data_IF_698772332915
#
_entry.id   IF_698772332915
#
_cell.length_a   1.000
_cell.length_b   1.000
_cell.length_c   1.000
_cell.angle_alpha   90.00
_cell.angle_beta   90.00
_cell.angle_gamma   90.00
#
_symmetry.space_group_name_H-M   'P 1'
#
loop_
_entity.id
_entity.type
_entity.pdbx_description
1 polymer ?
#
# COMPACT_ATOMS: atom_id res chain seq x y z
N UNK A 1 26.31 19.28 -20.14
CA UNK A 1 25.27 19.01 -19.81
C UNK A 1 25.55 17.50 -18.57
N UNK A 2 25.50 17.66 -17.67
CA UNK A 2 26.12 16.33 -17.10
C UNK A 2 24.97 15.76 -16.54
N UNK A 3 23.97 14.88 -16.71
CA UNK A 3 23.20 14.33 -16.28
C UNK A 3 23.71 13.55 -15.12
N UNK A 4 23.20 14.06 -13.99
CA UNK A 4 23.15 13.15 -13.20
C UNK A 4 22.56 12.04 -12.56
N UNK A 5 23.16 11.06 -12.74
CA UNK A 5 22.22 9.65 -12.35
C UNK A 5 21.58 9.63 -11.05
N UNK A 6 20.80 9.45 -10.60
CA UNK A 6 20.03 9.38 -9.59
C UNK A 6 20.45 7.37 -9.12
N UNK A 7 20.76 7.25 -7.50
CA UNK A 7 20.89 6.61 -7.41
C UNK A 7 20.09 4.90 -7.54
N UNK A 8 19.94 3.96 -7.79
CA UNK A 8 18.73 2.93 -8.42
C UNK A 8 18.62 2.44 -6.95
N UNK A 9 17.04 2.19 -6.68
CA UNK A 9 16.09 1.62 -5.96
C UNK A 9 16.67 0.39 -5.03
N UNK A 10 17.58 0.02 -5.20
CA UNK A 10 18.89 -1.19 -4.63
C UNK A 10 19.27 -0.70 -3.36
N UNK A 11 19.74 0.77 -3.42
CA UNK A 11 20.87 1.30 -2.13
C UNK A 11 19.69 1.95 -1.48
N UNK A 12 18.38 1.98 -1.46
CA UNK A 12 17.29 2.63 -0.40
C UNK A 12 16.94 1.37 0.54
N UNK A 13 17.72 0.71 0.05
CA UNK A 13 16.97 -1.07 0.83
C UNK A 13 17.95 -0.85 1.85
N UNK A 14 18.97 -0.49 2.21
CA UNK A 14 20.34 -0.95 3.49
C UNK A 14 21.05 0.02 3.85
N UNK A 15 21.04 1.38 4.05
CA UNK A 15 22.28 2.41 4.22
C UNK A 15 21.63 2.45 5.87
N UNK A 16 23.07 2.74 6.21
CA UNK A 16 22.80 2.66 7.75
C UNK A 16 22.58 4.13 8.17
N UNK A 17 21.50 4.29 8.73
CA UNK A 17 21.17 6.32 8.71
C UNK A 17 20.08 6.55 7.86
N UNK A 18 19.56 5.72 6.80
CA UNK A 18 18.52 6.20 5.83
C UNK A 18 17.13 5.12 6.43
N UNK A 19 16.42 5.90 5.78
CA UNK A 19 14.65 5.79 6.26
C UNK A 19 14.00 3.72 5.37
N UNK A 20 14.41 3.16 6.44
CA UNK A 20 13.77 1.72 6.02
C UNK A 20 12.41 1.49 5.70
N UNK A 21 11.87 1.59 4.25
CA UNK A 21 11.03 1.57 3.54
C UNK A 21 10.40 0.47 3.08
N UNK A 22 11.11 -0.71 3.77
CA UNK A 22 10.26 -2.11 3.58
C UNK A 22 8.75 -2.40 3.53
N UNK A 23 8.47 -1.77 4.92
CA UNK A 23 7.16 -1.70 4.60
C UNK A 23 6.19 -1.45 3.86
N UNK A 24 6.61 -0.02 3.17
CA UNK A 24 5.88 0.81 2.22
C UNK A 24 6.30 -0.06 1.39
N UNK A 25 7.06 -0.50 0.89
CA UNK A 25 7.39 -0.96 -0.61
C UNK A 25 6.71 -2.82 -0.40
N UNK A 26 6.45 -3.25 0.73
CA UNK A 26 5.87 -4.54 0.95
C UNK A 26 3.96 -4.11 1.02
N UNK A 27 3.66 -3.17 1.20
CA UNK A 27 2.30 -2.52 0.77
C UNK A 27 2.18 -2.25 -0.30
N UNK A 28 3.05 -1.63 -1.34
CA UNK A 28 3.08 -1.63 -2.61
C UNK A 28 2.73 -2.88 -3.30
N UNK A 29 3.47 -3.42 -3.29
CA UNK A 29 3.32 -4.84 -4.09
C UNK A 29 2.13 -6.12 -3.42
N UNK A 30 1.46 -5.60 -2.01
CA UNK A 30 0.54 -6.37 -2.04
C UNK A 30 -0.94 -5.44 -2.84
N UNK A 31 -0.92 -4.30 -2.65
CA UNK A 31 -1.62 -3.56 -3.54
C UNK A 31 -1.75 -4.06 -5.19
N UNK A 32 -0.55 -4.19 -5.81
CA UNK A 32 -0.64 -5.16 -7.16
C UNK A 32 -1.00 -6.47 -7.29
N UNK A 33 -0.62 -7.08 -6.06
CA UNK A 33 -0.87 -8.48 -5.77
C UNK A 33 -2.52 -8.21 -5.60
N UNK A 34 -3.20 -7.40 -5.27
CA UNK A 34 -4.41 -7.52 -5.12
C UNK A 34 -5.54 -7.09 -6.18
N UNK A 35 -4.58 -5.94 -6.82
CA UNK A 35 -5.56 -5.70 -7.71
C UNK A 35 -5.32 -6.84 -8.90
N UNK A 36 -4.18 -7.52 -9.12
CA UNK A 36 -4.24 -8.48 -10.67
C UNK A 36 -5.64 -10.03 -9.58
N UNK A 37 -5.50 -10.25 -8.43
CA UNK A 37 -6.56 -11.36 -8.16
C UNK A 37 -7.96 -10.28 -8.24
N UNK A 38 -8.44 -9.21 -8.10
CA UNK A 38 -9.25 -9.22 -8.24
C UNK A 38 -9.78 -8.87 -9.78
N UNK A 39 -8.79 -8.33 -10.89
CA UNK A 39 -9.01 -8.82 -12.38
C UNK A 39 -9.09 -9.85 -12.27
N UNK A 40 -8.18 -11.25 -12.21
CA UNK A 40 -8.46 -12.47 -12.35
C UNK A 40 -10.46 -12.87 -11.94
N UNK A 41 -10.60 -12.46 -10.26
CA UNK A 41 -12.02 -12.80 -9.71
C UNK A 41 -13.02 -12.67 -10.74
N UNK A 42 -12.78 -10.94 -11.14
CA UNK A 42 -13.65 -10.25 -12.12
C UNK A 42 -13.80 -10.63 -13.36
N UNK A 43 -12.46 -11.65 -13.89
CA UNK A 43 -12.60 -12.40 -15.16
C UNK A 43 -13.26 -13.97 -15.39
N UNK A 44 -13.12 -14.23 -14.26
CA UNK A 44 -13.46 -15.89 -14.05
C UNK A 44 -14.85 -16.27 -12.82
N UNK A 45 -15.61 -15.36 -12.16
CA UNK A 45 -16.66 -15.37 -11.45
C UNK A 45 -17.80 -16.02 -12.29
N UNK A 46 -18.25 -17.21 -11.28
CA UNK A 46 -19.46 -17.33 -11.92
C UNK A 46 -20.12 -16.70 -11.04
N UNK A 47 -21.41 -15.29 -11.80
CA UNK A 47 -22.53 -14.94 -11.18
C UNK A 47 -23.41 -15.05 -9.84
N UNK A 48 -23.44 -16.88 -10.46
CA UNK A 48 -24.62 -17.84 -9.75
C UNK A 48 -23.91 -18.73 -8.50
N UNK A 49 -22.65 -18.56 -8.41
CA UNK A 49 -21.81 -18.91 -7.12
C UNK A 49 -22.07 -17.58 -5.87
N UNK A 50 -22.66 -17.94 -5.02
CA UNK A 50 -22.73 -16.69 -3.64
C UNK A 50 -21.50 -16.66 -2.74
N UNK A 51 -21.09 -18.26 -2.91
CA UNK A 51 -19.68 -18.36 -2.00
C UNK A 51 -18.80 -17.80 -2.45
N UNK A 52 -18.42 -18.00 -3.92
CA UNK A 52 -17.55 -16.98 -4.66
C UNK A 52 -17.85 -15.34 -4.63
N UNK A 53 -19.27 -14.95 -4.77
CA UNK A 53 -19.22 -13.65 -4.96
C UNK A 53 -18.32 -12.88 -3.37
N UNK A 54 -19.10 -13.82 -2.22
CA UNK A 54 -18.59 -13.45 -1.00
C UNK A 54 -16.96 -13.34 -0.78
N UNK A 55 -16.27 -14.10 -1.42
CA UNK A 55 -15.02 -14.51 -1.11
C UNK A 55 -14.07 -13.27 -1.80
N UNK A 56 -14.48 -13.02 -3.38
CA UNK A 56 -14.29 -11.87 -3.63
C UNK A 56 -14.42 -10.51 -2.81
N UNK A 57 -16.13 -9.83 -2.94
CA UNK A 57 -15.77 -9.18 -2.26
C UNK A 57 -15.51 -9.03 -0.66
N UNK A 58 -15.31 -9.63 -0.24
CA UNK A 58 -14.04 -9.72 1.33
C UNK A 58 -13.10 -9.56 1.06
N UNK A 59 -12.06 -9.57 -0.64
CA UNK A 59 -10.86 -8.94 -0.66
C UNK A 59 -11.03 -8.08 -1.24
N UNK A 60 -11.96 -7.61 -1.68
CA UNK A 60 -12.14 -5.97 -2.02
C UNK A 60 -12.48 -5.29 -0.74
N UNK A 61 -13.34 -5.21 -0.28
CA UNK A 61 -13.25 -4.66 0.84
C UNK A 61 -11.61 -4.42 1.89
N UNK A 62 -11.42 -5.87 2.04
CA UNK A 62 -9.52 -5.30 2.54
C UNK A 62 -8.56 -4.72 1.86
N UNK A 63 -8.72 -4.66 0.18
CA UNK A 63 -7.73 -4.23 -0.34
C UNK A 63 -8.16 -2.67 -0.05
N UNK A 64 -9.88 -1.51 -0.56
CA UNK A 64 -10.49 -0.74 -0.01
C UNK A 64 -9.36 -0.20 1.20
N UNK A 65 -10.03 -0.83 2.09
CA UNK A 65 -9.19 -0.32 3.55
C UNK A 65 -7.66 0.04 3.80
N UNK A 66 -6.87 -0.94 3.20
CA UNK A 66 -5.83 -0.74 3.71
C UNK A 66 -5.26 0.19 2.73
N UNK A 67 -5.42 0.46 1.31
CA UNK A 67 -5.18 1.47 0.54
C UNK A 67 -6.25 3.13 1.34
N UNK A 68 -7.21 2.92 1.89
CA UNK A 68 -7.75 4.49 3.01
C UNK A 68 -6.63 4.81 3.97
N UNK A 69 -6.29 3.42 4.32
CA UNK A 69 -5.20 3.42 5.72
C UNK A 69 -3.83 3.72 5.04
N UNK A 70 -3.45 3.45 4.13
CA UNK A 70 -2.36 3.87 3.34
C UNK A 70 -1.80 5.43 3.02
N UNK A 71 -2.90 6.00 1.97
CA UNK A 71 -3.09 7.23 2.17
C UNK A 71 -3.02 8.17 3.01
N UNK A 72 -4.40 8.21 4.10
CA UNK A 72 -4.23 8.49 5.12
C UNK A 72 -2.94 8.79 5.58
N UNK A 73 -2.43 7.46 6.16
CA UNK A 73 -0.91 8.02 6.58
C UNK A 73 -0.01 8.72 5.96
N UNK A 74 0.22 8.58 4.58
CA UNK A 74 1.13 9.80 3.91
C UNK A 74 0.17 11.28 4.15
N UNK A 75 -0.79 11.67 3.46
CA UNK A 75 -1.40 12.74 3.79
C UNK A 75 -1.47 13.47 5.16
N UNK A 76 -1.52 12.58 5.80
CA UNK A 76 -1.84 13.12 7.27
C UNK A 76 -0.58 12.96 8.79
N UNK A 77 0.31 12.44 8.49
CA UNK A 77 1.74 11.99 9.17
C UNK A 77 2.31 11.94 7.97
N UNK A 78 2.94 11.52 6.83
CA UNK A 78 4.06 11.84 5.88
C UNK A 78 4.40 13.13 5.63
N UNK A 79 3.55 13.24 4.49
CA UNK A 79 3.69 14.85 3.52
C UNK A 79 4.09 16.15 4.89
N UNK A 80 2.87 15.78 5.39
CA UNK A 80 2.96 17.44 6.29
C UNK A 80 4.38 17.43 7.71
N UNK A 81 5.32 16.52 7.28
CA UNK A 81 6.07 16.45 8.35
C UNK A 81 7.37 16.59 7.17
N UNK A 82 7.38 16.14 5.59
CA UNK A 82 7.97 15.91 4.88
C UNK A 82 8.36 17.81 3.97
N UNK A 83 6.60 18.44 4.17
CA UNK A 83 6.38 19.60 2.76
C UNK A 83 7.80 20.73 3.81
N UNK A 84 7.47 21.51 5.16
CA UNK A 84 8.40 22.25 5.74
C UNK A 84 9.89 21.73 5.54
N UNK A 85 10.63 20.85 5.83
CA UNK A 85 11.88 20.58 5.03
C UNK A 85 12.08 20.65 4.06
N UNK A 86 11.05 20.23 3.32
CA UNK A 86 11.53 20.52 1.31
C UNK A 86 11.31 21.95 1.19
N UNK A 87 10.91 23.39 1.85
CA UNK A 87 10.51 24.12 1.59
C UNK A 87 11.13 24.78 1.05
N UNK A 88 12.28 24.36 0.37
CA UNK A 88 13.55 24.97 -0.23
C UNK A 88 13.74 24.52 -1.77
N UNK A 89 12.71 23.33 -2.12
CA UNK A 89 12.88 22.40 -3.22
C UNK A 89 11.24 22.88 -3.72
N UNK A 90 11.16 23.79 -4.73
CA UNK A 90 9.84 23.65 -5.60
C UNK A 90 9.67 22.65 -6.39
N UNK A 91 10.78 21.46 -7.37
CA UNK A 91 10.49 20.31 -7.33
C UNK A 91 10.13 18.94 -6.24
N UNK A 92 10.41 19.26 -5.00
CA UNK A 92 10.27 18.04 -4.09
C UNK A 92 8.48 18.70 -3.54
N UNK A 93 8.15 19.96 -3.53
CA UNK A 93 6.86 20.69 -3.11
C UNK A 93 5.59 20.10 -3.88
N UNK A 94 6.34 20.43 -5.71
CA UNK A 94 5.80 19.80 -6.87
C UNK A 94 5.06 18.41 -6.41
N UNK A 95 6.29 17.45 -6.20
CA UNK A 95 6.11 15.80 -6.17
C UNK A 95 4.85 15.73 -5.38
N UNK A 96 5.53 15.87 -4.15
CA UNK A 96 4.16 16.19 -2.99
C UNK A 96 2.69 16.58 -3.54
N UNK A 97 2.54 17.45 -4.17
CA UNK A 97 1.44 18.00 -4.35
C UNK A 97 0.80 17.32 -5.91
N UNK A 98 1.32 16.46 -5.92
CA UNK A 98 0.71 14.99 -7.43
C UNK A 98 0.69 14.20 -6.61
N UNK A 99 1.74 13.75 -5.32
CA UNK A 99 1.09 12.58 -4.55
C UNK A 99 -0.71 12.42 -3.80
N UNK A 100 -0.23 13.73 -3.63
CA UNK A 100 -1.96 13.95 -3.16
C UNK A 100 -3.22 14.31 -4.32
N UNK A 101 -2.91 14.73 -5.45
CA UNK A 101 -3.83 14.80 -6.53
C UNK A 101 -4.21 13.57 -6.83
N UNK A 102 -2.85 12.70 -6.93
CA UNK A 102 -3.48 11.62 -7.53
C UNK A 102 -4.35 10.38 -6.29
N UNK A 103 -3.93 10.76 -5.29
CA UNK A 103 -4.82 10.13 -4.58
C UNK A 103 -6.54 10.35 -4.71
N UNK A 104 -6.66 11.75 -5.15
CA UNK A 104 -7.92 12.35 -5.29
C UNK A 104 -8.16 11.38 -6.81
N UNK A 105 -7.63 11.34 -7.65
CA UNK A 105 -8.04 10.00 -8.77
C UNK A 105 -8.58 9.00 -8.56
N UNK A 106 -7.95 8.39 -7.52
CA UNK A 106 -8.48 7.00 -6.86
C UNK A 106 -9.47 7.17 -6.80
N UNK A 107 -10.20 7.78 -5.49
CA UNK A 107 -11.45 7.82 -4.78
C UNK A 107 -12.53 7.56 -5.48
N UNK A 108 -12.43 8.06 -6.92
CA UNK A 108 -13.50 7.54 -7.85
C UNK A 108 -14.11 6.72 -8.07
N UNK A 109 -12.51 6.35 -8.74
CA UNK A 109 -12.42 4.64 -9.24
C UNK A 109 -12.70 3.69 -8.05
N UNK A 110 -12.50 3.66 -6.94
CA UNK A 110 -12.84 2.59 -6.18
C UNK A 110 -14.21 3.02 -5.76
N UNK A 111 -15.01 3.42 -5.49
CA UNK A 111 -16.75 3.98 -5.71
C UNK A 111 -17.37 3.40 -7.69
N UNK A 112 -16.97 3.61 -8.30
CA UNK A 112 -17.17 3.21 -9.63
C UNK A 112 -16.91 1.78 -9.62
N UNK A 113 -15.91 1.33 -9.15
CA UNK A 113 -15.87 -0.41 -8.75
C UNK A 113 -17.19 -1.14 -7.93
N UNK A 114 -17.55 0.07 -6.53
CA UNK A 114 -18.17 -0.60 -5.72
C UNK A 114 -19.43 -0.56 -6.42
N UNK A 115 -20.17 0.39 -7.73
CA UNK A 115 -20.97 0.61 -7.83
C UNK A 115 -21.62 -0.55 -9.28
N UNK A 116 -20.23 -0.69 -10.01
CA UNK A 116 -20.02 -1.85 -10.81
C UNK A 116 -20.89 -3.43 -10.05
N UNK A 117 -19.87 -3.09 -8.82
CA UNK A 117 -20.41 -4.77 -8.37
C UNK A 117 -21.60 -5.46 -8.09
N UNK A 118 -22.33 -3.56 -7.47
CA UNK A 118 -23.97 -3.93 -7.59
C UNK A 118 -24.70 -3.91 -8.24
N UNK A 119 -24.76 -2.74 -9.05
CA UNK A 119 -25.41 -2.70 -10.36
C UNK A 119 -24.92 -2.88 -11.65
N UNK A 120 -23.85 -2.58 -12.33
CA UNK A 120 -23.54 -2.49 -13.39
C UNK A 120 -22.19 -3.78 -13.66
N UNK A 121 -22.68 -5.08 -13.49
CA UNK A 121 -20.95 -5.68 -13.76
C UNK A 121 -20.77 -5.80 -15.01
N UNK A 122 -21.55 -5.62 -16.49
CA UNK A 122 -21.23 -5.51 -17.24
C UNK A 122 -19.96 -4.54 -17.39
N UNK A 123 -19.75 -3.10 -16.56
CA UNK A 123 -19.10 -2.23 -16.64
C UNK A 123 -17.66 -2.81 -15.46
N UNK A 124 -17.40 -3.82 -14.91
CA UNK A 124 -16.70 -4.41 -13.67
C UNK A 124 -15.46 -4.38 -14.56
N UNK A 125 -15.01 -5.10 -15.19
CA UNK A 125 -13.82 -5.18 -16.15
C UNK A 125 -12.99 -4.02 -16.43
N UNK A 126 -13.65 -2.92 -16.96
CA UNK A 126 -13.25 -1.79 -17.36
C UNK A 126 -13.19 -0.86 -15.93
N UNK A 127 -14.07 -0.53 -15.21
CA UNK A 127 -13.52 -0.21 -13.90
C UNK A 127 -12.47 -0.39 -13.29
N UNK A 128 -12.24 -1.85 -13.14
CA UNK A 128 -10.95 -2.51 -12.39
C UNK A 128 -9.86 -2.22 -13.15
N UNK A 129 -9.72 -2.38 -14.58
CA UNK A 129 -8.76 -1.96 -15.50
C UNK A 129 -8.55 -1.02 -15.18
N UNK A 130 -9.32 0.59 -14.90
CA UNK A 130 -9.13 1.97 -15.09
C UNK A 130 -8.48 2.16 -13.82
N UNK A 131 -8.96 1.25 -12.51
CA UNK A 131 -8.42 1.38 -11.33
C UNK A 131 -7.13 0.41 -11.38
N UNK A 132 -6.71 -0.49 -11.90
CA UNK A 132 -5.43 -0.46 -11.69
C UNK A 132 -4.01 0.09 -12.89
N UNK A 133 -4.57 0.61 -13.63
CA UNK A 133 -3.64 1.51 -14.29
C UNK A 133 -3.10 2.50 -13.49
N UNK A 134 -4.63 2.88 -13.03
CA UNK A 134 -4.39 4.63 -11.67
C UNK A 134 -3.58 4.28 -11.17
N UNK A 135 -4.09 2.94 -9.92
CA UNK A 135 -2.97 3.18 -8.38
C UNK A 135 -1.96 2.53 -9.10
N UNK A 136 -1.56 1.39 -9.93
CA UNK A 136 -0.33 0.94 -10.31
C UNK A 136 0.57 1.96 -10.83
N UNK A 137 0.11 3.14 -11.76
CA UNK A 137 0.51 4.38 -12.07
C UNK A 137 1.33 4.91 -10.87
N UNK A 138 0.13 5.80 -9.81
CA UNK A 138 0.79 6.42 -8.87
C UNK A 138 1.42 5.60 -8.21
N UNK A 139 1.28 4.05 -7.66
CA UNK A 139 2.56 3.90 -6.80
C UNK A 139 3.78 3.72 -7.72
N UNK A 140 3.66 3.61 -9.01
CA UNK A 140 5.35 3.70 -9.42
C UNK A 140 5.86 4.74 -9.44
N UNK A 141 5.00 6.24 -9.12
CA UNK A 141 5.35 7.22 -9.13
C UNK A 141 6.04 7.68 -8.22
N UNK A 142 5.01 7.07 -6.96
CA UNK A 142 5.86 7.86 -5.48
C UNK A 142 7.07 6.83 -5.00
N UNK A 143 7.32 5.29 -5.84
CA UNK A 143 8.35 4.81 -5.48
C UNK A 143 9.64 5.61 -5.94
N UNK A 144 9.46 6.06 -7.13
CA UNK A 144 10.49 7.00 -7.96
C UNK A 144 11.16 8.22 -7.63
N UNK A 145 9.82 9.07 -7.31
CA UNK A 145 10.19 10.55 -6.86
C UNK A 145 9.67 10.58 -5.25
N UNK A 146 8.37 10.27 -5.19
CA UNK A 146 8.23 10.45 -3.53
C UNK A 146 8.91 10.25 -2.09
N UNK A 147 9.00 8.77 -2.56
CA UNK A 147 9.85 7.80 -1.32
C UNK A 147 11.19 8.42 -1.48
N UNK A 148 11.93 8.77 -2.36
CA UNK A 148 13.42 9.28 -2.43
C UNK A 148 13.20 10.77 -1.55
N UNK A 149 12.08 11.38 -1.35
CA UNK A 149 12.25 12.44 -0.51
C UNK A 149 11.96 12.10 1.06
N UNK A 150 11.98 11.26 1.35
CA UNK A 150 11.30 10.53 2.78
C UNK A 150 12.88 10.67 3.14
N UNK A 151 14.15 10.32 2.49
CA UNK A 151 15.25 9.72 2.39
C UNK A 151 15.83 10.80 2.74
N UNK A 152 15.81 12.28 2.25
CA UNK A 152 15.91 13.54 1.99
C UNK A 152 16.12 14.21 3.38
N UNK A 153 14.30 13.92 3.44
CA UNK A 153 14.04 15.16 4.55
C UNK A 153 14.05 14.36 6.22
N UNK A 154 14.07 12.84 6.18
CA UNK A 154 13.86 12.23 7.39
C UNK A 154 15.08 11.42 8.06
N UNK A 155 15.59 11.50 9.08
CA UNK A 155 16.28 10.69 9.92
C UNK A 155 15.23 9.03 9.75
N UNK A 156 16.73 7.90 10.14
CA UNK A 156 15.65 6.86 10.74
C UNK A 156 15.07 6.98 11.76
N UNK A 157 15.55 7.78 12.96
CA UNK A 157 14.72 7.75 14.09
C UNK A 157 13.46 8.03 13.99
N UNK A 158 13.52 9.36 13.19
CA UNK A 158 12.48 10.16 12.85
C UNK A 158 11.02 9.19 11.70
N UNK A 159 11.82 8.85 10.77
CA UNK A 159 10.87 7.38 10.32
C UNK A 159 10.34 6.57 10.75
N UNK A 160 10.92 6.09 11.79
CA UNK A 160 10.33 5.00 13.26
C UNK A 160 9.47 5.60 13.72
N UNK A 161 9.54 6.86 14.13
CA UNK A 161 8.49 8.00 14.81
C UNK A 161 7.27 8.20 14.49
N UNK A 162 7.36 8.62 12.69
CA UNK A 162 6.39 8.40 12.18
C UNK A 162 5.27 7.01 11.87
N UNK A 163 6.02 5.95 12.03
CA UNK A 163 5.45 4.93 11.81
C UNK A 163 4.61 4.40 12.66
N UNK A 164 5.46 4.95 14.29
CA UNK A 164 4.64 4.38 15.35
C UNK A 164 3.58 5.18 15.70
N UNK A 165 3.64 6.58 15.02
CA UNK A 165 2.15 7.50 14.88
C UNK A 165 1.16 7.21 13.87
N UNK A 166 1.55 6.29 13.04
CA UNK A 166 0.69 5.80 12.47
C UNK A 166 0.19 4.31 12.64
N UNK A 167 1.22 3.65 13.44
CA UNK A 167 0.41 2.24 14.64
C UNK A 167 -0.24 3.02 15.68
N UNK A 168 -0.18 3.80 15.98
CA UNK A 168 -1.11 4.50 17.45
C UNK A 168 -2.39 4.69 16.76
N UNK A 169 -2.55 5.41 15.20
CA UNK A 169 -3.47 6.40 14.70
C UNK A 169 -4.57 4.77 14.25
N UNK A 170 -3.86 3.49 13.58
CA UNK A 170 -4.94 2.40 13.44
C UNK A 170 -4.83 1.83 14.04
N UNK A 171 -4.24 1.48 15.38
CA UNK A 171 -4.88 0.59 16.62
C UNK A 171 -4.01 -0.82 16.35
N UNK A 172 -4.12 -1.57 17.14
CA UNK A 172 -3.74 -2.95 17.27
C UNK A 172 -4.73 -4.13 15.83
N UNK A 173 -5.92 -4.28 15.78
CA UNK A 173 -6.61 -4.43 14.88
C UNK A 173 -6.04 -4.18 13.11
N UNK A 174 -6.37 -2.98 12.90
CA UNK A 174 -6.18 -2.57 11.57
C UNK A 174 -4.70 -3.00 11.40
N UNK A 175 -3.52 -2.78 12.39
CA UNK A 175 -2.17 -3.24 12.11
C UNK A 175 -1.63 -4.44 12.26
N UNK A 176 -2.81 -5.36 12.99
CA UNK A 176 -2.58 -6.89 12.78
C UNK A 176 -3.18 -7.48 11.36
N UNK A 177 -3.87 -6.75 11.29
CA UNK A 177 -4.67 -7.56 9.69
C UNK A 177 -3.32 -6.61 8.03
N UNK A 178 -3.54 -5.85 8.54
CA UNK A 178 -1.93 -5.04 7.61
C UNK A 178 -0.73 -5.85 7.31
N UNK A 179 -0.26 -6.10 8.48
CA UNK A 179 0.58 -7.04 8.76
C UNK A 179 0.69 -8.66 7.72
N UNK A 180 -0.87 -9.08 8.07
CA UNK A 180 -1.14 -10.32 7.33
C UNK A 180 -1.22 -10.28 6.05
N UNK A 181 -2.20 -9.11 5.73
CA UNK A 181 -2.54 -8.66 4.41
C UNK A 181 -1.23 -8.67 3.48
N UNK A 182 -0.18 -7.64 3.78
CA UNK A 182 1.06 -7.65 2.78
C UNK A 182 2.06 -8.80 2.60
N UNK A 183 1.98 -9.80 4.31
CA UNK A 183 2.75 -11.28 3.86
C UNK A 183 1.58 -12.01 2.81
N UNK A 184 0.39 -11.75 2.80
CA UNK A 184 -0.40 -13.01 2.09
C UNK A 184 0.34 -13.31 1.01
N UNK A 185 0.56 -14.77 0.39
CA UNK A 185 1.32 -14.81 -1.21
C UNK A 185 2.33 -14.22 -1.50
N UNK A 186 3.24 -13.70 -0.56
CA UNK A 186 4.45 -12.88 -1.22
C UNK A 186 5.64 -14.19 -1.40
N UNK A 187 6.95 -13.74 -1.96
CA UNK A 187 7.72 -14.96 -2.15
C UNK A 187 8.46 -14.73 -0.81
N UNK A 188 9.57 -15.59 -0.60
CA UNK A 188 9.86 -16.02 0.75
C UNK A 188 10.96 -14.86 0.98
N UNK A 189 11.95 -14.48 0.28
CA UNK A 189 12.80 -13.81 0.57
C UNK A 189 11.93 -12.39 1.13
N UNK A 190 11.29 -11.97 0.90
CA UNK A 190 10.11 -10.28 0.83
C UNK A 190 9.49 -10.89 2.05
N UNK A 191 8.98 -12.03 2.26
CA UNK A 191 8.41 -12.20 3.48
C UNK A 191 9.26 -12.50 4.95
N UNK A 192 10.54 -12.66 4.42
CA UNK A 192 11.81 -12.87 5.52
C UNK A 192 12.00 -11.36 5.97
N UNK A 193 12.46 -10.31 5.10
CA UNK A 193 12.56 -9.04 5.15
C UNK A 193 11.21 -8.58 6.11
N UNK A 194 10.72 -8.45 5.43
CA UNK A 194 8.78 -7.77 6.06
C UNK A 194 8.68 -8.27 7.20
N UNK A 195 8.36 -9.37 7.46
CA UNK A 195 8.69 -10.04 9.05
C UNK A 195 9.96 -9.75 9.82
N UNK A 196 11.36 -9.41 9.63
CA UNK A 196 12.13 -9.10 9.86
C UNK A 196 11.91 -7.91 10.73
N UNK A 197 11.45 -7.14 9.63
CA UNK A 197 11.04 -5.50 10.51
C UNK A 197 10.20 -5.54 11.77
N UNK A 198 9.48 -6.46 12.12
CA UNK A 198 8.80 -6.59 13.31
C UNK A 198 9.49 -6.80 14.44
N UNK A 199 9.03 -6.44 15.47
CA UNK A 199 10.05 -7.02 16.71
C UNK A 199 9.82 -8.48 17.22
N UNK A 200 10.68 -9.22 17.98
CA UNK A 200 10.26 -10.60 17.87
C UNK A 200 8.96 -10.97 18.68
N UNK A 201 8.47 -9.79 19.88
CA UNK A 201 7.36 -10.21 20.26
C UNK A 201 6.17 -9.92 19.35
N UNK A 202 5.98 -9.47 18.34
CA UNK A 202 5.07 -9.50 17.63
C UNK A 202 5.27 -10.27 16.60
N UNK A 203 6.62 -10.82 16.07
CA UNK A 203 6.65 -12.05 15.25
C UNK A 203 5.88 -13.23 15.27
N UNK A 204 5.71 -13.48 17.17
CA UNK A 204 5.17 -14.64 17.48
C UNK A 204 3.48 -14.46 17.22
N UNK A 205 2.88 -13.21 17.89
CA UNK A 205 2.04 -12.69 17.51
C UNK A 205 1.24 -13.25 16.44
N UNK A 206 1.67 -12.10 15.31
CA UNK A 206 1.46 -12.64 13.61
C UNK A 206 1.46 -14.24 13.54
N UNK A 207 2.23 -15.35 14.07
CA UNK A 207 2.50 -16.72 13.77
C UNK A 207 0.89 -17.04 14.53
N UNK A 208 1.37 -16.98 15.62
CA UNK A 208 -0.10 -17.45 16.65
C UNK A 208 -1.32 -16.88 16.74
N UNK A 209 -1.76 -15.96 16.17
CA UNK A 209 -2.71 -14.99 16.46
C UNK A 209 -3.65 -14.56 14.74
N UNK A 210 -2.47 -13.26 14.38
CA UNK A 210 -2.53 -12.59 13.33
C UNK A 210 -3.13 -13.69 11.63
N UNK A 211 -2.21 -14.29 11.64
CA UNK A 211 -2.24 -15.15 10.18
C UNK A 211 -3.26 -16.16 10.56
N UNK A 212 -3.52 -16.72 11.07
CA UNK A 212 -4.36 -17.52 11.48
C UNK A 212 -5.88 -17.12 11.70
N UNK A 213 -5.96 -15.86 12.17
CA UNK A 213 -7.39 -15.18 12.14
C UNK A 213 -7.71 -14.49 10.69
N UNK A 214 -6.40 -13.96 9.79
CA UNK A 214 -6.42 -13.86 8.60
C UNK A 214 -7.07 -14.73 7.45
N UNK A 215 -6.19 -15.78 7.90
CA UNK A 215 -6.93 -16.79 6.75
C UNK A 215 -8.36 -17.74 7.21
N UNK A 216 -8.86 -17.45 8.43
CA UNK A 216 -10.23 -17.55 8.58
C UNK A 216 -11.69 -16.87 7.58
N UNK A 217 -10.89 -15.93 6.87
CA UNK A 217 -11.38 -15.16 5.80
C UNK A 217 -11.45 -15.74 4.09
N UNK A 218 -12.21 -16.35 3.85
CA UNK A 218 -11.85 -16.56 1.95
C UNK A 218 -11.83 -15.10 1.43
N UNK A 219 -10.47 -15.02 0.39
CA UNK A 219 -10.88 -13.69 -0.35
C UNK A 219 -10.38 -14.24 -1.69
N UNK A 220 -10.56 -13.75 -2.97
CA UNK A 220 -10.59 -13.65 -4.11
C UNK A 220 -10.78 -15.04 -4.67
#
# INVERSE_FOLDING_TARGET
MTTQKLPGTDAARHGTGAADLTIMLAAHDAFRRDLTRLARAAATADPSDPARRQSVAAGWELLKRQLHLHHTAEDQIIWPVLRPRLAHSEHALSVLDAMEAEHDLIDPLLAAVDTAFNVAPDQLADVIDALATTLTGHLAHEERDGLPLIGVALTAAEWRAAGRAIARKNGLSDGSEMFAWMLDGIGRDQAAATHGSLPPPLRLLYRAIWKPRFDKTPRW
#
